data_IF_154763724872
#
_entry.id   IF_154763724872
#
_cell.length_a   1.000
_cell.length_b   1.000
_cell.length_c   1.000
_cell.angle_alpha   90.00
_cell.angle_beta   90.00
_cell.angle_gamma   90.00
#
_symmetry.space_group_name_H-M   'P 1'
#
loop_
_entity.id
_entity.type
_entity.pdbx_description
1 polymer ?
#
# COMPACT_ATOMS: atom_id res chain seq x y z
N UNK A 1 -18.99 35.72 -1.44
CA UNK A 1 -18.58 34.36 -1.57
C UNK A 1 -18.44 33.12 -0.61
N UNK A 2 -18.65 31.89 -0.34
CA UNK A 2 -19.01 31.10 0.93
C UNK A 2 -17.36 30.96 0.91
N UNK A 3 -16.38 30.85 2.26
CA UNK A 3 -15.39 30.29 2.44
C UNK A 3 -16.07 28.67 3.36
N UNK A 4 -16.55 28.14 2.81
CA UNK A 4 -16.33 26.70 2.80
C UNK A 4 -15.59 25.96 3.66
N UNK A 5 -15.27 26.03 4.22
CA UNK A 5 -13.90 25.64 5.29
C UNK A 5 -14.10 23.95 4.61
N UNK A 6 -13.62 23.56 4.25
CA UNK A 6 -13.87 22.00 3.53
C UNK A 6 -13.71 21.04 4.70
N UNK A 7 -14.47 20.81 5.47
CA UNK A 7 -14.72 19.84 6.92
C UNK A 7 -13.95 18.82 6.92
N UNK A 8 -12.53 18.41 6.67
CA UNK A 8 -11.88 17.53 6.22
C UNK A 8 -12.18 16.17 7.48
N UNK A 9 -13.16 16.43 8.13
CA UNK A 9 -13.33 15.46 9.54
C UNK A 9 -14.53 15.01 9.47
N UNK A 10 -15.61 15.51 8.12
CA UNK A 10 -16.73 14.73 7.97
C UNK A 10 -16.80 13.65 7.35
N UNK A 11 -17.58 12.46 7.13
CA UNK A 11 -17.67 11.22 6.92
C UNK A 11 -17.63 11.56 5.33
N UNK A 12 -18.33 12.10 4.48
CA UNK A 12 -17.89 12.47 2.85
C UNK A 12 -16.36 12.60 2.63
N UNK A 13 -15.79 13.89 3.91
CA UNK A 13 -14.13 14.42 3.27
C UNK A 13 -13.41 13.15 3.74
N UNK A 14 -13.51 12.05 4.01
CA UNK A 14 -12.95 10.92 4.76
C UNK A 14 -12.90 9.89 3.63
N UNK A 15 -14.08 9.98 3.08
CA UNK A 15 -14.60 9.09 1.90
C UNK A 15 -14.01 9.43 0.75
N UNK A 16 -14.26 10.47 0.47
CA UNK A 16 -13.34 10.99 -0.78
C UNK A 16 -11.77 10.93 -0.78
N UNK A 17 -10.84 11.04 0.10
CA UNK A 17 -9.84 10.75 0.83
C UNK A 17 -9.34 9.63 0.04
N UNK A 18 -10.51 8.82 0.73
CA UNK A 18 -10.20 6.91 0.70
C UNK A 18 -10.14 6.58 -1.21
N UNK A 19 -11.29 7.56 -1.22
CA UNK A 19 -11.72 6.76 -3.17
C UNK A 19 -10.39 7.57 -4.02
N UNK A 20 -9.93 9.05 -3.51
CA UNK A 20 -8.96 9.24 -4.30
C UNK A 20 -7.52 8.44 -4.11
N UNK A 21 -7.32 8.28 -3.21
CA UNK A 21 -5.90 7.18 -3.08
C UNK A 21 -6.32 5.83 -3.53
N UNK A 22 -7.47 5.19 -3.46
CA UNK A 22 -8.02 4.24 -3.98
C UNK A 22 -7.38 4.26 -5.60
N UNK A 23 -8.22 4.99 -6.13
CA UNK A 23 -7.84 5.19 -7.62
C UNK A 23 -6.36 5.36 -8.04
N UNK A 24 -5.74 6.31 -7.10
CA UNK A 24 -4.42 6.14 -7.24
C UNK A 24 -3.63 5.22 -7.21
N UNK A 25 -3.75 4.48 -6.08
CA UNK A 25 -3.20 2.90 -5.90
C UNK A 25 -3.64 2.43 -7.36
N UNK A 26 -4.36 2.00 -7.47
CA UNK A 26 -5.15 1.34 -8.81
C UNK A 26 -4.26 2.06 -10.37
N UNK A 27 -4.38 3.17 -10.67
CA UNK A 27 -3.29 3.78 -11.69
C UNK A 27 -2.23 3.44 -12.07
N UNK A 28 -1.72 3.16 -10.37
CA UNK A 28 -0.27 3.41 -10.48
C UNK A 28 0.39 1.88 -10.60
N UNK A 29 -0.67 0.73 -9.81
CA UNK A 29 -0.86 -0.39 -10.25
C UNK A 29 -0.96 -1.05 -11.59
N UNK A 30 -1.69 -0.71 -12.10
CA UNK A 30 -1.98 -0.77 -13.84
C UNK A 30 -0.79 0.16 -14.84
N UNK A 31 0.03 0.94 -14.16
CA UNK A 31 0.63 1.68 -15.23
C UNK A 31 2.34 0.04 -14.87
N UNK A 32 2.16 -0.16 -13.99
CA UNK A 32 3.56 -1.06 -13.45
C UNK A 32 3.02 -2.34 -13.60
N UNK A 33 2.07 -2.81 -14.12
CA UNK A 33 1.48 -3.93 -13.85
C UNK A 33 2.21 -5.25 -13.80
N UNK A 34 3.04 -5.10 -15.87
CA UNK A 34 4.11 -6.03 -15.89
C UNK A 34 5.67 -6.12 -14.97
N UNK A 35 6.02 -5.37 -14.21
CA UNK A 35 6.64 -5.62 -13.01
C UNK A 35 6.15 -5.79 -11.93
N UNK A 36 4.23 -5.38 -11.29
CA UNK A 36 3.83 -5.60 -10.11
C UNK A 36 3.61 -6.96 -9.90
N UNK A 37 3.26 -7.72 -11.14
CA UNK A 37 2.86 -9.15 -11.19
C UNK A 37 4.58 -9.79 -11.66
N UNK A 38 5.28 -9.24 -11.54
CA UNK A 38 6.56 -10.01 -12.53
C UNK A 38 7.08 -11.20 -11.01
N UNK A 39 8.54 -11.22 -11.69
CA UNK A 39 9.18 -12.71 -11.09
C UNK A 39 9.74 -11.82 -9.19
N UNK A 40 9.83 -10.58 -9.40
CA UNK A 40 10.06 -9.45 -8.28
C UNK A 40 9.03 -8.85 -7.72
N UNK A 41 8.19 -8.64 -7.92
CA UNK A 41 6.87 -8.29 -7.72
C UNK A 41 7.07 -6.69 -7.20
N UNK A 42 7.64 -5.80 -7.70
CA UNK A 42 7.34 -4.78 -7.29
C UNK A 42 6.41 -3.63 -7.53
N UNK A 43 5.60 -3.96 -6.15
CA UNK A 43 4.42 -2.96 -6.36
C UNK A 43 4.95 -1.46 -5.76
N UNK A 44 5.05 -0.74 -6.75
CA UNK A 44 5.12 0.83 -6.39
C UNK A 44 4.27 1.50 -5.76
N UNK A 45 2.82 1.14 -6.19
CA UNK A 45 1.44 1.06 -5.49
C UNK A 45 1.94 0.89 -3.59
N UNK A 46 2.66 0.17 -3.05
CA UNK A 46 2.60 -0.02 -1.81
C UNK A 46 3.21 0.95 -1.02
N UNK A 47 3.82 2.18 -2.05
CA UNK A 47 4.47 2.59 -1.37
C UNK A 47 3.23 3.94 -0.55
N UNK A 48 2.32 3.77 -1.18
CA UNK A 48 1.37 4.76 -0.82
C UNK A 48 0.87 4.06 1.17
N UNK A 49 1.32 2.86 1.09
CA UNK A 49 1.33 2.44 2.76
C UNK A 49 1.62 3.37 3.73
N UNK A 50 2.63 4.36 3.19
CA UNK A 50 3.33 5.42 4.68
C UNK A 50 1.91 6.27 4.88
N UNK A 51 1.21 6.66 4.06
CA UNK A 51 0.17 7.09 3.82
C UNK A 51 -1.02 7.35 4.90
N UNK A 52 -1.04 5.85 5.43
CA UNK A 52 -2.15 5.83 6.55
C UNK A 52 -1.56 6.64 8.16
N UNK A 53 0.08 6.60 7.96
CA UNK A 53 0.77 7.80 9.30
C UNK A 53 -0.01 9.37 9.30
N UNK A 54 -0.28 9.45 7.68
CA UNK A 54 -0.51 11.06 7.96
C UNK A 54 -2.39 11.60 7.87
N UNK A 55 -3.21 10.28 6.99
CA UNK A 55 -4.28 10.29 7.37
C UNK A 55 -5.05 8.89 7.27
N UNK A 56 -5.75 8.84 8.80
CA UNK A 56 -6.59 7.51 8.77
C UNK A 56 -7.99 7.06 7.89
N UNK A 57 -7.94 7.74 7.02
CA UNK A 57 -8.80 7.29 5.99
C UNK A 57 -8.15 6.98 4.47
N UNK A 58 -6.56 7.11 4.17
CA UNK A 58 -5.93 6.31 3.64
C UNK A 58 -5.92 5.00 3.99
N UNK A 59 -6.05 4.07 5.15
CA UNK A 59 -5.99 2.90 5.45
C UNK A 59 -6.93 2.06 4.33
N UNK A 60 -8.35 2.10 4.56
CA UNK A 60 -9.14 1.68 3.60
C UNK A 60 -9.34 1.89 2.22
N UNK A 61 -8.77 3.22 1.39
CA UNK A 61 -8.22 3.65 0.16
C UNK A 61 -7.63 2.68 -0.11
N UNK A 62 -6.22 2.42 -0.08
CA UNK A 62 -4.84 1.57 0.19
C UNK A 62 -5.31 0.22 -0.25
N UNK A 63 -6.14 -0.51 0.97
CA UNK A 63 -7.05 -1.62 0.86
C UNK A 63 -8.15 -2.07 -0.16
N UNK A 64 -9.14 -1.62 -0.49
CA UNK A 64 -9.71 -0.99 -1.66
C UNK A 64 -9.26 -1.14 -2.73
N UNK A 65 -7.96 -0.24 -2.87
CA UNK A 65 -7.03 0.23 -4.12
C UNK A 65 -6.30 -1.12 -4.34
N UNK A 66 -5.80 -2.09 -3.39
CA UNK A 66 -5.26 -3.41 -3.73
C UNK A 66 -6.31 -4.42 -4.44
N UNK A 67 -7.38 -4.26 -3.03
CA UNK A 67 -8.53 -5.59 -4.16
C UNK A 67 -8.60 -4.82 -5.58
N UNK A 68 -9.18 -3.75 -5.65
CA UNK A 68 -9.31 -3.62 -6.92
C UNK A 68 -8.65 -3.32 -8.45
N UNK A 69 -7.22 -3.16 -7.91
CA UNK A 69 -5.96 -3.30 -8.52
C UNK A 69 -5.50 -4.92 -9.07
N UNK A 70 -5.82 -5.74 -8.14
CA UNK A 70 -5.63 -7.17 -8.17
C UNK A 70 -7.26 -7.68 -9.23
N UNK A 71 -7.83 -7.56 -8.88
CA UNK A 71 -8.66 -7.77 -9.75
C UNK A 71 -9.19 -7.39 -11.22
N UNK A 72 -8.89 -5.80 -11.55
CA UNK A 72 -8.48 -5.17 -12.97
C UNK A 72 -7.02 -6.11 -13.72
N UNK A 73 -6.22 -5.94 -13.02
CA UNK A 73 -4.99 -6.73 -13.51
C UNK A 73 -5.20 -8.08 -13.72
N UNK A 74 -6.29 -8.77 -13.28
CA UNK A 74 -6.35 -10.09 -13.75
C UNK A 74 -5.25 -10.84 -13.03
N UNK A 75 -4.98 -10.85 -11.33
CA UNK A 75 -4.39 -11.58 -10.72
C UNK A 75 -5.24 -12.65 -10.45
N UNK A 76 -4.32 -13.44 -9.88
CA UNK A 76 -4.91 -14.89 -9.39
C UNK A 76 -6.29 -14.71 -8.47
N UNK A 77 -7.21 -15.58 -7.98
CA UNK A 77 -8.08 -15.30 -7.01
C UNK A 77 -7.41 -15.02 -5.41
N UNK A 78 -6.48 -16.12 -5.51
CA UNK A 78 -6.22 -15.68 -4.15
C UNK A 78 -5.03 -14.77 -3.69
N UNK A 79 -4.67 -14.22 -4.97
CA UNK A 79 -3.95 -12.87 -4.37
C UNK A 79 -4.78 -11.50 -4.33
N UNK A 80 -6.01 -11.56 -4.83
CA UNK A 80 -7.25 -11.06 -5.03
C UNK A 80 -7.66 -10.89 -3.19
N UNK A 81 -7.72 -11.89 -2.87
CA UNK A 81 -8.14 -12.18 -1.19
C UNK A 81 -6.70 -11.61 -0.16
N UNK A 82 -6.06 -12.71 -0.70
CA UNK A 82 -4.55 -12.48 0.44
C UNK A 82 -3.88 -11.71 0.65
N UNK A 83 -3.64 -10.98 -0.70
CA UNK A 83 -3.14 -9.80 -1.06
C UNK A 83 -3.53 -8.54 -0.32
N UNK A 84 -5.13 -8.26 -0.63
CA UNK A 84 -5.61 -7.68 0.09
C UNK A 84 -5.67 -7.45 1.19
N UNK A 85 -5.28 -8.54 1.88
CA UNK A 85 -5.43 -8.92 3.61
C UNK A 85 -4.21 -8.30 3.93
N UNK A 86 -3.03 -9.15 3.23
CA UNK A 86 -1.64 -8.44 3.59
C UNK A 86 -1.54 -7.00 3.07
N UNK A 87 -2.21 -6.15 2.61
CA UNK A 87 -1.81 -4.90 2.33
C UNK A 87 -3.44 -4.45 3.85
N UNK A 88 -4.08 -5.12 3.85
CA UNK A 88 -4.76 -4.54 5.15
C UNK A 88 -4.36 -4.50 6.47
N UNK A 89 -3.46 -5.71 6.92
CA UNK A 89 -2.56 -5.80 8.08
C UNK A 89 -1.51 -5.09 7.83
N UNK A 90 -0.73 -4.57 6.94
CA UNK A 90 0.00 -3.54 6.46
C UNK A 90 -0.12 -2.17 6.46
N UNK A 91 -1.31 -2.05 6.28
CA UNK A 91 -1.79 -0.59 6.31
C UNK A 91 -2.25 -0.23 7.62
N UNK A 92 -3.03 -1.04 8.52
CA UNK A 92 -3.37 -0.70 9.98
C UNK A 92 -2.05 -1.25 10.77
N UNK A 93 -1.17 -1.75 10.48
CA UNK A 93 0.23 -1.74 11.03
C UNK A 93 0.89 -0.35 11.06
N UNK A 94 1.14 0.11 10.03
CA UNK A 94 1.73 1.29 9.54
C UNK A 94 0.78 2.71 9.97
N UNK A 95 -0.10 2.32 9.88
CA UNK A 95 -1.10 3.29 11.30
C UNK A 95 -0.64 3.12 12.52
N UNK A 96 -0.39 1.98 13.32
CA UNK A 96 -0.33 1.54 14.60
C UNK A 96 0.92 2.07 15.30
N UNK A 97 1.51 1.43 14.55
CA UNK A 97 3.34 2.26 14.20
C UNK A 97 3.68 3.04 14.36
N UNK A 98 3.38 3.87 13.38
CA UNK A 98 3.26 5.06 12.98
C UNK A 98 3.32 5.69 13.92
N UNK A 99 2.28 5.47 14.82
CA UNK A 99 2.09 6.71 16.08
C UNK A 99 3.34 6.58 16.97
N UNK A 100 4.00 5.41 16.67
CA UNK A 100 5.17 5.40 17.96
C UNK A 100 6.66 5.40 17.63
N UNK A 101 6.99 5.42 15.87
CA UNK A 101 7.94 5.24 15.42
C UNK A 101 7.88 5.73 14.06
N UNK A 102 8.28 6.55 12.75
CA UNK A 102 8.09 7.01 11.87
C UNK A 102 8.65 6.27 10.68
N UNK A 103 10.01 5.45 11.48
CA UNK A 103 10.59 4.58 10.55
C UNK A 103 10.10 3.21 10.50
N UNK A 104 9.38 2.92 11.50
CA UNK A 104 8.51 1.55 11.82
C UNK A 104 6.96 1.71 10.78
N UNK A 105 6.66 2.66 10.08
CA UNK A 105 5.33 2.71 9.34
C UNK A 105 5.83 1.54 7.74
N UNK A 106 7.29 1.65 7.79
CA UNK A 106 7.06 0.90 6.46
C UNK A 106 7.81 -0.71 7.09
N UNK A 107 7.68 -1.21 8.20
CA UNK A 107 7.93 -2.58 8.64
C UNK A 107 6.84 -3.32 8.48
N UNK A 108 5.11 -3.46 9.03
CA UNK A 108 4.32 -3.91 9.05
C UNK A 108 4.00 -4.27 7.16
N UNK A 109 4.05 -3.25 6.17
CA UNK A 109 3.99 -3.76 4.96
C UNK A 109 4.79 -5.24 4.09
N UNK A 110 5.83 -4.37 4.36
CA UNK A 110 7.57 -5.22 3.96
C UNK A 110 6.87 -6.76 4.60
N UNK A 111 7.05 -6.82 6.09
CA UNK A 111 6.75 -8.12 6.41
C UNK A 111 5.29 -8.80 6.33
N UNK A 112 4.32 -8.19 6.25
CA UNK A 112 2.91 -8.81 5.63
C UNK A 112 2.88 -9.27 3.92
N UNK A 113 3.67 -8.24 3.19
CA UNK A 113 3.53 -8.53 2.21
C UNK A 113 4.57 -10.06 1.50
N UNK A 114 5.61 -9.93 2.15
CA UNK A 114 6.69 -11.09 2.32
C UNK A 114 6.34 -12.00 2.52
N UNK A 115 5.88 -12.40 3.69
CA UNK A 115 5.09 -13.28 4.18
C UNK A 115 3.75 -14.23 3.69
N UNK A 116 3.32 -13.47 3.13
CA UNK A 116 1.98 -13.52 2.98
C UNK A 116 1.57 -13.96 1.13
N UNK A 117 2.87 -13.03 0.63
CA UNK A 117 2.58 -13.08 -1.03
C UNK A 117 3.10 -14.85 -1.57
N UNK A 118 4.16 -14.94 -1.29
CA UNK A 118 5.38 -16.17 -1.75
C UNK A 118 4.49 -17.58 -1.52
N UNK A 119 3.26 -17.89 -0.72
CA UNK A 119 2.53 -18.48 -0.30
C UNK A 119 1.12 -18.44 -1.55
N UNK A 120 0.50 -17.64 -1.90
CA UNK A 120 -0.19 -17.24 -2.79
C UNK A 120 0.25 -17.67 -4.16
N UNK A 121 1.57 -17.06 -4.58
CA UNK A 121 2.24 -17.70 -5.44
C UNK A 121 2.55 -19.44 -5.72
N UNK A 122 3.03 -19.73 -4.21
CA UNK A 122 2.69 -21.34 -4.67
C UNK A 122 1.73 -22.03 -5.06
N UNK A 123 0.14 -21.41 -4.05
CA UNK A 123 -0.70 -22.17 -4.56
C UNK A 123 -1.49 -22.12 -5.29
N UNK A 124 -1.68 -20.92 -5.74
CA UNK A 124 -2.49 -20.26 -6.81
C UNK A 124 -1.87 -20.19 -8.03
N UNK A 125 -0.51 -19.91 -8.32
CA UNK A 125 0.13 -19.92 -9.69
C UNK A 125 0.74 -21.24 -9.79
N UNK A 126 0.68 -22.17 -9.64
CA UNK A 126 1.04 -23.39 -9.55
C UNK A 126 2.57 -23.41 -10.01
N UNK A 127 3.06 -22.18 -9.11
CA UNK A 127 4.94 -22.34 -9.55
C UNK A 127 5.49 -23.22 -8.93
N UNK A 128 6.89 -24.09 -9.74
CA UNK A 128 7.67 -24.64 -8.81
C UNK A 128 9.01 -24.60 -8.35
N UNK A 129 8.61 -23.23 -8.78
CA UNK A 129 9.93 -22.00 -7.68
C UNK A 129 9.74 -21.83 -6.03
N UNK A 130 10.83 -22.77 -5.47
CA UNK A 130 11.20 -22.70 -4.12
C UNK A 130 11.08 -21.90 -3.24
N UNK A 131 9.56 -21.90 -2.59
CA UNK A 131 9.24 -20.95 -1.68
C UNK A 131 10.03 -19.56 -0.91
N UNK A 132 11.51 -19.91 -0.36
CA UNK A 132 12.54 -19.28 -0.26
C UNK A 132 13.43 -18.20 -1.35
N UNK A 133 13.14 -18.61 -2.19
CA UNK A 133 13.30 -17.61 -3.71
C UNK A 133 12.21 -16.87 -3.89
N UNK A 134 11.19 -17.27 -3.81
CA UNK A 134 9.96 -16.38 -4.06
C UNK A 134 9.82 -15.34 -3.04
N UNK A 135 10.23 -15.74 -1.66
CA UNK A 135 10.10 -15.04 -0.32
C UNK A 135 11.26 -13.67 -0.58
N UNK A 136 12.22 -14.14 -1.04
CA UNK A 136 13.51 -13.26 -1.33
C UNK A 136 13.54 -12.19 -2.58
N UNK A 137 12.61 -12.64 -3.69
CA UNK A 137 12.38 -11.59 -4.84
C UNK A 137 11.54 -10.64 -4.75
N UNK A 138 10.43 -10.91 -3.85
CA UNK A 138 8.93 -10.46 -2.92
C UNK A 138 9.83 -9.38 -2.13
N UNK A 139 10.78 -9.73 -1.14
CA UNK A 139 10.96 -9.39 -0.16
C UNK A 139 11.73 -7.91 -0.54
N UNK A 140 12.84 -8.57 -1.60
CA UNK A 140 13.61 -6.96 -1.97
C UNK A 140 12.38 -6.34 -2.87
N UNK A 141 11.98 -6.25 -3.95
CA UNK A 141 10.69 -5.74 -4.27
C UNK A 141 9.88 -4.72 -3.52
N UNK A 142 9.14 -5.40 -2.27
CA UNK A 142 8.86 -4.69 -1.14
C UNK A 142 9.49 -3.61 -0.55
N UNK A 143 10.77 -4.20 0.14
CA UNK A 143 11.87 -3.29 0.59
C UNK A 143 12.51 -2.09 -0.50
N UNK A 144 12.59 -1.83 -1.53
CA UNK A 144 12.47 -1.31 -2.69
C UNK A 144 11.38 0.26 -2.87
N UNK A 145 10.21 -0.76 -2.98
CA UNK A 145 9.22 0.10 -3.20
C UNK A 145 8.83 0.77 -1.72
N UNK A 146 8.35 -0.04 -0.81
CA UNK A 146 8.12 0.67 1.05
C UNK A 146 9.05 1.45 1.34
N UNK A 147 9.99 0.41 1.47
CA UNK A 147 11.59 1.11 2.32
C UNK A 147 12.17 2.39 1.23
N UNK A 148 12.30 2.49 0.24
CA UNK A 148 12.81 3.46 -0.27
C UNK A 148 11.77 4.35 -0.97
N UNK A 149 10.80 4.31 -1.54
CA UNK A 149 10.29 4.79 -2.63
C UNK A 149 8.76 5.53 -1.39
N UNK A 150 8.73 4.62 -0.64
CA UNK A 150 7.18 5.18 0.66
C UNK A 150 8.50 6.06 1.82
N UNK A 151 9.65 5.29 1.95
CA UNK A 151 10.41 6.57 2.78
C UNK A 151 10.53 7.86 2.35
N UNK A 152 10.59 7.93 0.78
CA UNK A 152 11.44 9.03 0.00
C UNK A 152 9.81 9.69 0.01
N UNK A 153 8.68 9.51 0.28
CA UNK A 153 7.47 9.84 0.20
C UNK A 153 7.43 10.42 1.63
N UNK A 154 7.44 9.51 2.30
CA UNK A 154 7.23 10.02 3.80
C UNK A 154 8.09 11.36 3.86
N UNK A 155 9.35 11.69 3.99
CA UNK A 155 10.17 12.84 4.10
C UNK A 155 9.73 13.83 3.83
N UNK A 156 8.74 13.73 2.06
CA UNK A 156 8.52 14.69 1.43
C UNK A 156 7.31 15.21 1.72
N UNK A 157 6.27 14.42 2.31
CA UNK A 157 5.27 15.05 2.80
C UNK A 157 5.70 15.48 4.04
N UNK A 158 6.74 15.43 4.97
CA UNK A 158 6.88 15.58 6.33
C UNK A 158 7.30 16.93 6.25
N UNK A 159 7.61 17.35 4.98
CA UNK A 159 8.66 18.92 4.97
C UNK A 159 7.49 19.80 4.54
N UNK A 160 6.33 19.05 3.86
CA UNK A 160 5.21 20.17 3.64
C UNK A 160 4.22 20.04 4.57
N UNK A 161 4.24 18.49 5.86
CA UNK A 161 3.24 18.41 6.79
C UNK A 161 2.66 19.69 7.53
N UNK A 162 4.08 20.66 8.11
CA UNK A 162 3.91 21.64 8.92
C UNK A 162 3.27 22.99 8.12
N UNK A 163 2.99 22.83 6.69
CA UNK A 163 2.13 23.72 5.72
C UNK A 163 0.69 23.63 5.79
N UNK A 164 0.80 22.10 5.76
CA UNK A 164 -0.85 21.79 5.47
C UNK A 164 -1.75 21.13 6.20
N UNK A 165 -0.86 20.31 7.53
CA UNK A 165 -1.77 20.13 8.70
C UNK A 165 -1.98 20.87 9.95
N UNK A 166 -1.19 21.91 9.70
CA UNK A 166 -1.07 23.31 11.21
C UNK A 166 -2.23 23.70 10.67
N UNK A 167 -3.25 23.59 10.74
CA UNK A 167 -4.30 24.22 10.82
C UNK A 167 -5.81 23.72 10.94
#
# INVERSE_FOLDING_TARGET
MMNERYNYNSVTGRLTQSAAIAAIYVALTMIVAPIAFGPIQFRISEALCVLPYFLPGAVPGITIGCFLANLLCGAAPLDVVFGSIATLIGALGSYYLGKKSKWLVCVPPILSNTIIIPWVLRYAYGSTDLIPFAMVTVGIGEILAVGVLGNILLLALERHHRAVFAQ
#
